data_IF_624678334712
#
_entry.id   IF_624678334712
#
_cell.length_a   1.000
_cell.length_b   1.000
_cell.length_c   1.000
_cell.angle_alpha   90.00
_cell.angle_beta   90.00
_cell.angle_gamma   90.00
#
_symmetry.space_group_name_H-M   'P 1'
#
loop_
_entity.id
_entity.type
_entity.pdbx_description
1 polymer ?
#
# COMPACT_ATOMS: atom_id res chain seq x y z
N UNK A 1 -2.60 -0.14 -3.85
CA UNK A 1 -2.06 -0.48 -2.26
C UNK A 1 -1.54 -1.55 -1.90
N UNK A 2 -0.45 -1.64 -1.30
CA UNK A 2 0.78 -2.44 -1.58
C UNK A 2 1.17 -3.10 -0.09
N UNK A 3 1.07 -4.28 0.11
CA UNK A 3 1.76 -4.82 0.99
C UNK A 3 3.04 -5.57 1.08
N UNK A 4 4.48 -4.68 1.40
CA UNK A 4 5.66 -5.04 0.85
C UNK A 4 5.88 -6.71 2.29
N UNK A 5 6.56 -7.45 1.63
CA UNK A 5 6.91 -8.54 2.32
C UNK A 5 8.63 -8.61 2.20
N UNK A 6 9.30 -8.92 3.60
CA UNK A 6 10.20 -8.71 3.90
C UNK A 6 11.30 -9.81 3.52
N UNK A 7 11.33 -10.30 2.67
CA UNK A 7 12.26 -12.01 2.50
C UNK A 7 13.59 -11.35 2.18
N UNK A 8 13.79 -9.88 1.04
CA UNK A 8 14.86 -9.44 0.49
C UNK A 8 15.46 -8.15 0.55
N UNK A 9 14.22 -7.11 1.12
CA UNK A 9 14.37 -6.04 0.91
C UNK A 9 15.31 -5.58 2.14
N UNK A 10 16.09 -6.24 3.32
CA UNK A 10 17.20 -5.80 4.56
C UNK A 10 18.58 -5.11 3.50
N UNK A 11 18.47 -5.20 2.00
CA UNK A 11 19.56 -4.44 1.76
C UNK A 11 19.19 -3.11 1.23
N UNK A 12 19.75 -1.62 1.41
CA UNK A 12 18.77 -0.60 0.71
C UNK A 12 19.24 -0.41 -0.76
N UNK A 13 19.55 -1.84 -1.32
CA UNK A 13 18.93 -1.23 -3.01
C UNK A 13 17.96 -1.35 -3.43
N UNK A 14 16.84 -2.10 -2.48
CA UNK A 14 15.41 -2.56 -3.19
C UNK A 14 14.42 -1.86 -2.95
N UNK A 15 14.58 -0.65 -1.88
CA UNK A 15 13.69 0.73 -1.54
C UNK A 15 13.70 1.40 -2.84
N UNK A 16 14.91 1.83 -2.99
CA UNK A 16 14.75 2.77 -4.55
C UNK A 16 13.66 2.04 -5.68
N UNK A 17 14.43 0.77 -6.05
CA UNK A 17 13.73 0.09 -7.04
C UNK A 17 11.94 -0.33 -6.52
N UNK A 18 11.56 0.10 -4.66
CA UNK A 18 10.09 -0.16 -4.92
C UNK A 18 9.72 0.81 -5.43
N UNK A 19 9.98 2.18 -4.61
CA UNK A 19 9.43 3.56 -5.51
C UNK A 19 9.33 3.85 -6.57
N UNK A 20 10.38 3.22 -7.73
CA UNK A 20 10.42 3.30 -8.87
C UNK A 20 8.92 2.35 -9.43
N UNK A 21 9.22 1.13 -8.87
CA UNK A 21 8.00 -0.10 -9.57
C UNK A 21 6.77 0.64 -9.67
N UNK A 22 6.76 1.74 -8.90
CA UNK A 22 4.84 2.10 -8.49
C UNK A 22 4.71 3.35 -9.67
N UNK A 23 5.62 3.97 -10.32
CA UNK A 23 5.40 5.48 -11.18
C UNK A 23 4.73 5.81 -11.69
N UNK A 24 3.68 4.78 -12.36
CA UNK A 24 2.62 4.60 -13.05
C UNK A 24 1.74 4.96 -12.19
N UNK A 25 1.41 4.50 -11.08
CA UNK A 25 0.50 5.32 -10.16
C UNK A 25 0.42 6.17 -9.88
N UNK A 26 -1.33 6.86 -9.64
CA UNK A 26 -1.40 8.32 -9.51
C UNK A 26 -1.78 8.31 -7.83
N UNK A 27 -1.76 7.51 -6.74
CA UNK A 27 -1.41 7.17 -5.42
C UNK A 27 -1.56 5.75 -4.92
N UNK A 28 -0.11 6.07 -3.97
CA UNK A 28 -0.04 4.48 -3.51
C UNK A 28 0.19 4.67 -2.09
N UNK A 29 -0.31 3.64 -1.23
CA UNK A 29 -0.50 3.00 -0.24
C UNK A 29 0.49 2.39 -0.03
N UNK A 30 1.43 2.37 0.96
CA UNK A 30 2.39 1.33 1.51
C UNK A 30 1.62 0.83 2.76
N UNK A 31 1.52 -0.28 2.99
CA UNK A 31 0.92 -1.33 4.38
C UNK A 31 2.03 -1.64 4.87
N UNK A 32 2.44 -0.75 5.99
CA UNK A 32 3.60 -1.91 7.29
C UNK A 32 2.12 -2.71 8.29
N UNK A 33 2.25 -3.78 8.36
CA UNK A 33 1.71 -4.47 9.22
C UNK A 33 2.95 -4.59 9.79
N UNK A 34 1.92 -5.55 11.26
CA UNK A 34 3.05 -5.98 12.02
C UNK A 34 4.60 -6.67 11.76
N UNK A 35 3.88 -7.59 10.81
CA UNK A 35 5.14 -8.59 10.37
C UNK A 35 5.83 -8.17 9.58
N UNK A 36 6.17 -6.66 9.23
CA UNK A 36 6.51 -6.36 8.68
C UNK A 36 8.44 -5.58 9.96
N UNK A 37 9.23 -5.95 9.09
CA UNK A 37 10.45 -5.55 10.33
C UNK A 37 11.51 -4.79 10.04
N UNK A 38 11.27 -3.86 9.22
CA UNK A 38 12.26 -2.78 8.49
C UNK A 38 11.75 -1.87 8.26
N UNK A 39 12.21 -0.38 8.33
CA UNK A 39 11.92 0.73 8.49
C UNK A 39 11.63 1.37 6.75
N UNK A 40 10.30 1.49 6.83
CA UNK A 40 9.63 1.85 5.31
C UNK A 40 9.36 3.36 5.36
N UNK A 41 9.78 4.29 6.24
CA UNK A 41 9.46 5.81 6.59
C UNK A 41 10.16 6.57 5.10
N UNK A 42 11.42 5.75 4.22
CA UNK A 42 12.15 5.87 3.31
C UNK A 42 10.98 5.83 2.18
N UNK A 43 9.98 4.91 1.87
CA UNK A 43 9.37 4.86 0.69
C UNK A 43 8.76 6.26 0.86
N UNK A 44 7.97 6.94 1.14
CA UNK A 44 7.42 8.57 0.56
C UNK A 44 8.05 9.12 0.34
N UNK A 45 9.12 9.10 0.06
CA UNK A 45 10.61 9.87 -0.13
C UNK A 45 10.93 9.75 -1.40
N UNK A 46 10.85 7.71 -1.31
CA UNK A 46 11.68 6.97 -2.83
C UNK A 46 10.70 7.15 -3.86
N UNK A 47 9.04 6.68 -3.18
CA UNK A 47 7.97 6.66 -4.61
C UNK A 47 8.01 8.12 -5.58
N UNK A 48 8.13 8.17 -6.31
CA UNK A 48 7.88 9.21 -7.41
C UNK A 48 6.69 9.97 -7.71
N UNK A 49 5.62 8.70 -7.20
CA UNK A 49 4.31 8.79 -7.60
C UNK A 49 3.58 9.37 -5.85
N UNK A 50 2.80 10.07 -5.99
CA UNK A 50 2.46 10.70 -4.17
C UNK A 50 2.06 9.43 -3.51
N UNK A 51 2.49 9.13 -2.39
CA UNK A 51 2.42 7.91 -1.80
C UNK A 51 2.40 7.94 -0.03
N UNK A 52 1.69 7.34 0.47
CA UNK A 52 2.07 7.47 1.95
C UNK A 52 1.82 5.90 2.60
N UNK A 53 2.84 6.09 3.88
CA UNK A 53 3.44 4.94 4.64
C UNK A 53 2.06 4.73 5.65
N UNK A 54 1.22 3.44 5.94
CA UNK A 54 0.66 3.48 6.84
C UNK A 54 0.46 2.18 7.33
N UNK A 55 0.43 2.12 8.42
CA UNK A 55 0.10 1.06 9.92
C UNK A 55 -0.64 0.51 10.40
N UNK A 56 -1.80 1.47 10.06
CA UNK A 56 -3.54 1.13 10.23
C UNK A 56 -4.00 0.67 9.13
N UNK A 57 -4.55 -0.87 8.72
CA UNK A 57 -5.26 -1.10 7.75
C UNK A 57 -7.11 -0.26 7.81
N UNK A 58 -7.60 -0.13 8.85
CA UNK A 58 -8.59 0.70 8.80
C UNK A 58 -8.71 2.08 8.30
N UNK A 59 -7.53 2.65 7.98
CA UNK A 59 -7.02 4.11 7.63
C UNK A 59 -6.99 3.73 5.92
N UNK A 60 -5.97 2.30 5.40
CA UNK A 60 -5.77 2.31 4.48
C UNK A 60 -7.79 2.11 3.39
N UNK A 61 -8.26 1.70 3.90
CA UNK A 61 -9.54 1.18 3.65
C UNK A 61 -10.25 2.48 3.52
N UNK A 62 -10.28 3.21 4.78
CA UNK A 62 -10.81 4.66 4.68
C UNK A 62 -10.52 5.31 3.50
N UNK A 63 -8.92 5.77 2.92
CA UNK A 63 -8.52 6.34 2.04
C UNK A 63 -8.94 5.89 0.75
N UNK A 64 -9.00 4.33 0.42
CA UNK A 64 -9.16 3.70 -0.72
C UNK A 64 -10.78 4.29 -0.99
N UNK A 65 -11.72 4.29 0.08
CA UNK A 65 -12.80 4.75 -0.73
C UNK A 65 -12.83 6.21 -0.46
N UNK A 66 -12.39 6.84 0.02
CA UNK A 66 -12.54 8.38 -0.23
C UNK A 66 -12.18 8.62 -1.79
N UNK A 67 -11.06 8.11 -2.52
CA UNK A 67 -10.56 7.87 -3.52
C UNK A 67 -11.75 7.22 -4.77
N UNK A 68 -12.62 5.95 -4.23
CA UNK A 68 -12.98 5.57 -5.10
C UNK A 68 -14.64 6.25 -5.64
N UNK A 69 -14.68 7.89 -4.97
CA UNK A 69 -15.94 8.52 -5.41
C UNK A 69 -15.48 8.98 -6.58
N UNK A 70 -14.29 8.97 -7.66
CA UNK A 70 -13.82 8.83 -8.76
C UNK A 70 -13.94 7.74 -9.37
N UNK A 71 -14.55 7.82 -10.54
CA UNK A 71 -13.65 6.51 -11.54
C UNK A 71 -12.56 6.06 -11.48
N UNK A 72 -12.08 5.07 -10.46
CA UNK A 72 -10.94 5.01 -9.95
C UNK A 72 -10.74 3.13 -10.07
N UNK A 73 -9.26 2.85 -10.38
CA UNK A 73 -8.30 1.58 -10.29
C UNK A 73 -7.69 1.26 -8.88
N UNK A 74 -8.52 0.63 -8.51
CA UNK A 74 -7.56 0.27 -7.31
C UNK A 74 -6.91 -1.33 -7.33
N UNK A 75 -5.60 -1.01 -7.65
CA UNK A 75 -4.69 -2.54 -7.47
C UNK A 75 -4.08 -3.12 -5.96
N UNK A 76 -4.51 -3.75 -5.88
CA UNK A 76 -3.65 -4.48 -4.62
C UNK A 76 -2.78 -5.41 -4.93
N UNK A 77 -1.82 -5.21 -4.20
CA UNK A 77 -0.27 -6.14 -4.05
C UNK A 77 0.22 -6.41 -2.45
N UNK A 78 0.10 -7.91 -2.93
CA UNK A 78 0.46 -8.70 -1.48
C UNK A 78 1.19 -9.60 -2.20
N UNK A 79 1.69 -10.17 -1.00
CA UNK A 79 2.15 -11.83 -1.16
C UNK A 79 1.67 -12.98 0.09
N UNK A 80 0.46 -12.08 0.65
CA UNK A 80 0.12 -13.12 1.61
C UNK A 80 -1.83 -12.45 1.43
N UNK A 81 -2.13 -12.78 2.45
CA UNK A 81 -3.56 -12.83 2.51
C UNK A 81 -3.78 -11.40 3.12
N UNK A 82 -3.12 -10.23 3.41
CA UNK A 82 -2.93 -8.94 3.83
C UNK A 82 -3.99 -8.51 4.39
N UNK A 83 -4.37 -9.39 5.56
CA UNK A 83 -5.46 -9.17 6.56
C UNK A 83 -6.69 -9.44 6.08
N UNK A 84 -7.12 -9.87 5.03
CA UNK A 84 -8.57 -10.02 4.48
C UNK A 84 -8.47 -8.29 3.87
N UNK A 85 -7.52 -8.13 3.36
CA UNK A 85 -8.20 -6.43 2.82
C UNK A 85 -9.14 -6.67 1.17
N UNK A 86 -9.32 -7.59 0.50
CA UNK A 86 -9.83 -7.46 -0.50
C UNK A 86 -11.39 -7.74 0.04
N UNK A 87 -11.51 -8.94 1.01
CA UNK A 87 -13.18 -9.08 1.71
C UNK A 87 -13.54 -7.40 2.25
N UNK A 88 -12.87 -7.19 2.86
CA UNK A 88 -12.80 -5.67 3.63
C UNK A 88 -13.19 -5.15 2.65
N UNK A 89 -12.44 -4.25 2.08
CA UNK A 89 -12.74 -3.44 0.90
C UNK A 89 -14.27 -3.43 0.38
N UNK A 90 -14.44 -5.10 -0.42
CA UNK A 90 -15.10 -5.14 -0.96
C UNK A 90 -16.69 -4.73 0.33
N UNK A 91 -16.49 -5.03 1.34
CA UNK A 91 -17.81 -4.71 2.08
C UNK A 91 -17.44 -3.44 2.40
N UNK A 92 -16.53 -2.55 3.00
CA UNK A 92 -16.53 -1.29 2.42
C UNK A 92 -17.40 -0.46 1.55
N UNK A 93 -17.21 -0.62 0.25
CA UNK A 93 -17.71 0.15 -0.44
C UNK A 93 -19.33 -0.49 -1.26
N UNK A 94 -19.26 -1.70 -0.67
CA UNK A 94 -20.95 -2.37 -0.54
C UNK A 94 -21.64 -1.20 0.25
N UNK A 95 -21.40 -0.43 1.49
CA UNK A 95 -22.17 -0.15 2.40
C UNK A 95 -21.53 1.67 2.30
N UNK A 96 -20.96 2.35 1.25
CA UNK A 96 -20.52 3.12 1.31
C UNK A 96 -20.93 4.65 0.19
#
# INVERSE_FOLDING_TARGET
IIEPRSATMKMGFHQDSLGTSVASADEVLWYGNSAVNWDMSALETLTVANSKVLHNLQEVIDIAIKFSQQKTHIVIMSNGGFEGIHGKLTAAFDNS
#
